data_IF_860203909419
#
_entry.id   IF_860203909419
#
_cell.length_a   1.000
_cell.length_b   1.000
_cell.length_c   1.000
_cell.angle_alpha   90.00
_cell.angle_beta   90.00
_cell.angle_gamma   90.00
#
_symmetry.space_group_name_H-M   'P 1'
#
loop_
_entity.id
_entity.type
_entity.pdbx_description
1 polymer ?
#
# COMPACT_ATOMS: atom_id res chain seq x y z
N UNK A 1 -1.99 -30.94 6.79
CA UNK A 1 -2.18 -30.62 5.42
C UNK A 1 -1.92 -28.85 5.37
N UNK A 2 -0.65 -28.81 4.87
CA UNK A 2 -0.41 -27.23 4.46
C UNK A 2 -0.48 -27.17 3.01
N UNK A 3 -1.77 -26.55 2.85
CA UNK A 3 -1.71 -26.57 1.10
C UNK A 3 -0.66 -25.21 0.58
N UNK A 4 0.07 -25.98 -0.10
CA UNK A 4 1.63 -24.76 -0.54
C UNK A 4 0.52 -24.78 -1.44
N UNK A 5 0.35 -23.10 -1.61
CA UNK A 5 -0.16 -22.43 -3.16
C UNK A 5 0.45 -22.95 -3.91
N UNK A 6 0.51 -23.30 -4.89
CA UNK A 6 1.47 -23.40 -6.83
C UNK A 6 1.49 -21.71 -6.80
N UNK A 7 3.17 -21.38 -6.92
CA UNK A 7 3.53 -19.83 -7.92
C UNK A 7 2.51 -20.21 -8.54
N UNK A 8 1.81 -18.93 -9.22
CA UNK A 8 1.14 -18.87 -10.20
C UNK A 8 2.29 -18.66 -11.42
N UNK A 9 1.81 -19.25 -12.59
CA UNK A 9 2.47 -19.44 -13.91
C UNK A 9 2.20 -18.36 -14.76
N UNK A 10 3.03 -17.11 -14.77
CA UNK A 10 2.99 -16.09 -15.23
C UNK A 10 3.73 -14.66 -14.94
N UNK A 11 4.43 -14.57 -13.80
CA UNK A 11 5.42 -13.75 -13.27
C UNK A 11 6.44 -13.81 -13.16
N UNK A 12 7.48 -14.10 -14.47
CA UNK A 12 8.38 -14.51 -14.58
C UNK A 12 9.42 -12.99 -15.04
N UNK A 13 8.64 -12.48 -15.74
CA UNK A 13 9.10 -11.08 -15.82
C UNK A 13 9.26 -10.24 -14.86
N UNK A 14 8.38 -10.13 -14.69
CA UNK A 14 7.71 -9.28 -13.60
C UNK A 14 8.55 -9.79 -12.04
N UNK A 15 8.63 -10.98 -11.53
CA UNK A 15 9.54 -11.34 -10.54
C UNK A 15 10.88 -11.28 -10.57
N UNK A 16 11.07 -11.61 -11.97
CA UNK A 16 12.48 -10.88 -12.30
C UNK A 16 12.82 -9.36 -12.11
N UNK A 17 12.17 -8.66 -12.22
CA UNK A 17 12.11 -7.10 -12.46
C UNK A 17 12.42 -6.88 -11.06
N UNK A 18 11.28 -7.22 -10.49
CA UNK A 18 10.98 -7.24 -9.16
C UNK A 18 12.12 -7.50 -8.07
N UNK A 19 12.39 -8.95 -8.29
CA UNK A 19 13.65 -9.06 -7.49
C UNK A 19 14.85 -8.35 -7.93
N UNK A 20 15.25 -7.92 -9.08
CA UNK A 20 16.45 -7.11 -9.06
C UNK A 20 16.35 -5.75 -8.47
N UNK A 21 15.23 -5.14 -8.77
CA UNK A 21 14.95 -3.55 -8.07
C UNK A 21 14.62 -3.91 -6.79
N UNK A 22 14.18 -4.61 -5.86
CA UNK A 22 14.25 -4.83 -4.84
C UNK A 22 14.64 -5.73 -3.80
N UNK A 23 15.72 -6.34 -4.26
CA UNK A 23 16.72 -7.10 -4.27
C UNK A 23 16.62 -7.57 -2.54
N UNK A 24 15.84 -7.59 -1.48
CA UNK A 24 15.48 -7.93 -0.16
C UNK A 24 14.47 -8.89 0.03
N UNK A 25 14.97 -10.69 -0.38
CA UNK A 25 13.80 -11.53 0.43
C UNK A 25 13.97 -11.41 1.93
N UNK A 26 12.67 -11.04 2.40
CA UNK A 26 12.71 -10.75 3.56
C UNK A 26 11.44 -11.80 4.10
N UNK A 27 12.07 -13.10 4.11
CA UNK A 27 10.74 -14.34 4.55
C UNK A 27 10.53 -15.00 3.22
N UNK A 28 9.37 -15.86 3.33
CA UNK A 28 9.60 -17.36 2.39
C UNK A 28 8.80 -16.41 1.25
N UNK A 29 8.91 -16.03 0.50
CA UNK A 29 8.15 -15.18 -1.17
C UNK A 29 8.24 -14.02 -0.62
N UNK A 30 8.26 -13.19 0.30
CA UNK A 30 7.71 -12.13 0.56
C UNK A 30 9.23 -10.46 0.21
N UNK A 31 8.89 -9.87 -0.46
CA UNK A 31 9.54 -8.77 -0.86
C UNK A 31 9.29 -7.40 -0.64
N UNK A 32 10.02 -6.94 0.34
CA UNK A 32 9.37 -5.34 1.36
C UNK A 32 10.25 -4.42 0.60
N UNK A 33 9.72 -3.12 0.23
CA UNK A 33 9.98 -2.37 -0.05
C UNK A 33 11.02 -1.34 0.89
N UNK A 34 11.80 -0.92 0.53
CA UNK A 34 12.65 -0.05 1.68
C UNK A 34 11.82 1.13 1.59
N UNK A 35 11.77 1.78 3.05
CA UNK A 35 11.27 2.89 3.52
C UNK A 35 11.82 3.76 4.17
N UNK A 36 11.45 5.49 3.97
CA UNK A 36 12.62 6.47 4.90
C UNK A 36 11.10 6.33 6.23
N UNK A 37 11.89 6.68 6.86
CA UNK A 37 10.23 7.11 8.29
C UNK A 37 11.38 7.93 9.00
N UNK A 38 10.38 8.70 10.29
CA UNK A 38 11.31 9.55 10.97
C UNK A 38 12.60 9.00 11.23
N UNK A 39 12.32 7.39 12.20
CA UNK A 39 13.14 6.82 12.63
C UNK A 39 14.54 6.42 11.62
N UNK A 40 14.37 6.52 10.70
CA UNK A 40 15.69 6.14 9.47
C UNK A 40 15.00 4.97 8.41
N UNK A 41 15.62 4.51 7.89
CA UNK A 41 15.20 3.03 6.85
C UNK A 41 14.62 1.73 7.66
N UNK A 42 13.55 1.72 7.10
CA UNK A 42 12.94 0.58 7.71
C UNK A 42 12.29 -0.48 6.38
N UNK A 43 12.10 -1.42 6.18
CA UNK A 43 11.26 -2.39 5.29
C UNK A 43 9.95 -2.24 5.79
N UNK A 44 9.13 -1.97 4.34
CA UNK A 44 7.76 -1.69 4.37
C UNK A 44 6.99 -3.25 5.04
N UNK A 45 5.80 -2.88 5.57
CA UNK A 45 5.37 -3.93 5.83
C UNK A 45 4.11 -4.66 4.89
N UNK A 46 3.72 -4.08 3.78
CA UNK A 46 3.03 -4.06 3.02
C UNK A 46 3.07 -3.68 1.59
N UNK A 47 4.17 -2.89 1.86
CA UNK A 47 4.44 -2.65 0.11
C UNK A 47 6.18 -3.49 -0.35
N UNK A 48 5.50 -4.38 -1.22
CA UNK A 48 6.23 -5.27 -2.34
C UNK A 48 5.23 -6.48 -2.65
N UNK A 49 6.32 -6.98 -3.60
CA UNK A 49 5.51 -7.72 -4.47
C UNK A 49 5.34 -9.11 -3.68
N UNK A 50 4.49 -10.07 -3.42
CA UNK A 50 4.11 -10.86 -2.96
C UNK A 50 3.91 -11.02 -1.32
N UNK A 51 3.78 -10.06 -0.85
CA UNK A 51 3.08 -9.73 0.37
C UNK A 51 1.85 -10.55 0.47
N UNK A 52 1.96 -11.39 1.80
CA UNK A 52 1.21 -11.98 2.75
C UNK A 52 0.27 -11.05 3.74
N UNK A 53 -0.86 -10.70 2.94
CA UNK A 53 -1.23 -9.10 4.08
C UNK A 53 -2.01 -9.75 4.62
N UNK A 54 -3.03 -10.64 4.97
CA UNK A 54 -3.56 -11.18 5.93
C UNK A 54 -2.71 -12.15 6.98
N UNK A 55 -1.92 -12.64 6.83
CA UNK A 55 -0.61 -13.03 7.42
C UNK A 55 -0.03 -12.19 8.38
N UNK A 56 0.26 -11.28 7.54
CA UNK A 56 1.11 -9.77 8.23
C UNK A 56 -0.02 -8.92 9.21
N UNK A 57 -1.37 -8.70 8.64
CA UNK A 57 -2.58 -8.24 9.92
C UNK A 57 -2.65 -8.84 10.99
N UNK A 58 -2.31 -10.63 10.91
CA UNK A 58 -2.73 -11.30 12.35
C UNK A 58 -2.02 -11.57 13.01
N UNK A 59 -0.54 -11.33 12.39
CA UNK A 59 1.05 -11.07 13.30
C UNK A 59 1.05 -9.47 14.24
N UNK A 60 0.04 -8.55 13.55
CA UNK A 60 0.16 -7.06 14.30
C UNK A 60 0.93 -6.30 13.60
N UNK A 61 1.67 -6.95 12.39
CA UNK A 61 2.41 -5.63 11.64
C UNK A 61 2.04 -4.74 11.40
N UNK A 62 2.19 -3.20 11.44
CA UNK A 62 1.19 -1.93 10.97
C UNK A 62 2.50 -1.38 9.75
N UNK A 63 1.91 -0.65 9.50
CA UNK A 63 2.35 0.10 8.17
C UNK A 63 3.24 1.63 9.14
N UNK A 64 4.87 1.79 8.16
CA UNK A 64 5.98 1.76 8.41
C UNK A 64 5.33 3.26 8.01
N UNK A 65 5.04 3.64 7.25
CA UNK A 65 4.80 4.77 6.63
C UNK A 65 3.19 5.04 5.72
N UNK A 66 3.05 6.70 5.34
CA UNK A 66 1.86 6.67 4.80
C UNK A 66 1.45 5.87 3.55
N UNK A 67 2.33 5.40 2.59
CA UNK A 67 2.80 5.00 1.18
C UNK A 67 1.95 3.31 1.87
N UNK A 68 3.31 2.72 2.87
CA UNK A 68 3.15 1.33 2.81
C UNK A 68 1.13 1.36 3.21
N UNK A 69 0.81 2.02 4.56
CA UNK A 69 -0.61 2.24 4.58
C UNK A 69 -1.52 1.94 3.34
N UNK A 70 -1.13 2.94 2.24
CA UNK A 70 -2.14 3.15 1.31
C UNK A 70 -2.04 1.77 0.58
N UNK A 71 -0.44 1.13 0.29
CA UNK A 71 -0.20 -0.16 -0.35
C UNK A 71 -1.41 -1.38 0.25
N UNK A 72 -1.16 -1.43 1.86
CA UNK A 72 -2.27 -2.82 2.89
C UNK A 72 -3.62 -2.12 2.43
N UNK A 73 -3.86 -1.12 1.82
CA UNK A 73 -5.42 -0.92 1.33
C UNK A 73 -5.77 -1.42 0.32
N UNK A 74 -4.50 -1.47 -1.15
CA UNK A 74 -4.73 -1.43 -1.76
C UNK A 74 -4.51 -3.33 -2.05
N UNK A 75 -3.72 -3.63 -1.31
CA UNK A 75 -3.80 -4.99 -1.49
C UNK A 75 -4.90 -6.01 -0.83
N UNK A 76 -5.64 -5.38 0.39
CA UNK A 76 -6.99 -5.88 0.30
C UNK A 76 -8.26 -5.30 -0.22
N UNK A 77 -7.99 -4.23 -1.03
CA UNK A 77 -9.04 -4.21 -2.23
C UNK A 77 -8.38 -5.39 -3.35
N UNK A 78 -7.19 -5.58 -3.57
CA UNK A 78 -6.88 -7.00 -4.44
C UNK A 78 -7.49 -8.13 -4.19
N UNK A 79 -7.91 -8.34 -3.11
CA UNK A 79 -7.96 -9.44 -2.32
C UNK A 79 -9.72 -9.64 -2.59
N UNK A 80 -10.94 -8.65 -2.94
CA UNK A 80 -11.92 -8.31 -3.02
C UNK A 80 -12.29 -8.21 -4.14
N UNK A 81 -11.21 -7.79 -4.94
CA UNK A 81 -11.75 -8.08 -6.82
C UNK A 81 -12.00 -9.13 -7.36
N UNK A 82 -13.28 -9.34 -8.24
CA UNK A 82 -13.84 -9.42 -9.09
C UNK A 82 -13.90 -9.99 -9.99
N UNK A 83 -12.95 -9.48 -10.62
CA UNK A 83 -12.59 -8.81 -12.24
C UNK A 83 -11.56 -7.80 -12.47
N UNK A 84 -10.88 -7.63 -13.64
CA UNK A 84 -10.03 -7.03 -13.72
C UNK A 84 -10.14 -5.64 -13.60
N UNK A 85 -11.29 -4.38 -13.54
CA UNK A 85 -11.67 -3.80 -13.48
C UNK A 85 -11.63 -3.34 -12.46
N UNK A 86 -12.05 -4.13 -11.26
CA UNK A 86 -11.68 -3.75 -9.74
C UNK A 86 -10.32 -3.97 -9.47
N UNK A 87 -9.67 -4.56 -10.26
CA UNK A 87 -8.23 -4.34 -10.02
C UNK A 87 -7.94 -3.21 -10.35
N UNK A 88 -7.94 -3.00 -11.63
CA UNK A 88 -7.73 -2.00 -12.45
C UNK A 88 -8.46 -0.34 -11.41
N UNK A 89 -9.30 -0.57 -10.79
CA UNK A 89 -9.82 0.50 -10.19
C UNK A 89 -9.12 0.47 -9.08
N UNK A 90 -8.74 -0.58 -8.06
CA UNK A 90 -7.83 -0.53 -6.94
C UNK A 90 -6.17 0.31 -7.10
N UNK A 91 -5.85 0.00 -8.32
CA UNK A 91 -4.50 0.58 -9.10
C UNK A 91 -4.75 1.57 -9.13
N UNK A 92 -6.13 2.41 -10.02
CA UNK A 92 -6.23 3.91 -10.22
C UNK A 92 -5.78 4.50 -8.79
N UNK A 93 -6.51 3.95 -7.46
CA UNK A 93 -6.80 4.49 -6.35
C UNK A 93 -5.78 4.91 -6.12
N UNK A 94 -5.12 3.35 -5.42
CA UNK A 94 -3.54 3.64 -4.99
C UNK A 94 -2.50 4.70 -5.51
N UNK A 95 -2.33 4.84 -7.10
CA UNK A 95 -1.37 5.35 -7.55
C UNK A 95 -2.43 7.23 -7.49
N UNK A 96 -3.70 7.59 -7.02
CA UNK A 96 -3.99 9.36 -6.84
C UNK A 96 -3.54 9.29 -5.67
N UNK A 97 -4.14 8.52 -4.92
CA UNK A 97 -3.68 8.68 -3.22
C UNK A 97 -1.96 8.97 -2.73
N UNK A 98 -1.47 7.97 -3.79
CA UNK A 98 0.12 8.69 -3.32
C UNK A 98 0.10 9.52 -3.79
N UNK A 99 -0.02 9.90 -5.14
CA UNK A 99 0.07 12.04 -5.99
C UNK A 99 -0.35 12.21 -4.46
N UNK A 100 -1.51 12.40 -3.74
CA UNK A 100 -2.09 13.14 -3.17
C UNK A 100 -1.33 13.25 -2.05
N UNK A 101 -0.88 12.72 -1.14
CA UNK A 101 0.17 12.29 -0.08
C UNK A 101 1.44 13.17 -0.46
N UNK A 102 2.02 13.03 -1.78
CA UNK A 102 3.63 13.27 -2.24
C UNK A 102 3.06 14.97 -2.20
N UNK A 103 2.18 15.22 -3.03
CA UNK A 103 1.46 17.16 -2.95
C UNK A 103 1.47 17.40 -1.73
N UNK A 104 0.94 16.84 -0.35
CA UNK A 104 0.76 17.21 1.20
C UNK A 104 2.33 17.21 1.65
N UNK A 105 3.01 16.67 0.99
CA UNK A 105 4.28 16.20 1.83
C UNK A 105 3.66 15.24 3.08
N UNK A 106 2.68 14.49 2.92
CA UNK A 106 2.63 13.50 4.14
C UNK A 106 3.55 12.61 4.13
N UNK A 107 4.78 12.12 2.95
CA UNK A 107 5.47 10.98 3.31
C UNK A 107 6.77 11.23 2.36
N UNK A 108 7.62 10.77 2.69
CA UNK A 108 9.37 10.94 1.94
C UNK A 108 8.70 10.50 0.42
N UNK A 109 9.48 11.37 -0.32
CA UNK A 109 9.31 11.17 -2.21
C UNK A 109 9.62 10.23 -2.36
N UNK A 110 11.08 9.47 -2.04
CA UNK A 110 11.45 8.12 -2.41
C UNK A 110 10.02 6.89 -1.59
N UNK A 111 9.36 7.15 -0.85
CA UNK A 111 8.66 6.25 -0.47
C UNK A 111 7.73 6.41 -1.15
N UNK A 112 7.19 7.20 -1.88
CA UNK A 112 5.77 7.79 -2.82
C UNK A 112 6.33 7.03 -4.41
N UNK A 113 7.00 7.19 -4.75
CA UNK A 113 8.01 6.88 -5.81
C UNK A 113 7.87 5.48 -5.81
N UNK A 114 8.22 4.37 -4.80
CA UNK A 114 8.80 2.88 -4.70
C UNK A 114 7.03 2.24 -4.76
N UNK A 115 5.95 3.05 -4.13
CA UNK A 115 4.68 2.18 -4.39
C UNK A 115 4.51 2.78 -5.28
N UNK A 116 4.73 3.94 -6.17
CA UNK A 116 3.89 3.97 -7.70
C UNK A 116 4.23 3.63 -8.66
N UNK A 117 5.51 3.85 -8.99
CA UNK A 117 6.09 3.24 -10.03
C UNK A 117 6.12 1.95 -10.34
N UNK A 118 5.71 0.97 -9.28
CA UNK A 118 5.79 -0.54 -10.01
C UNK A 118 4.49 -0.84 -10.50
N UNK A 119 3.20 -0.13 -10.04
CA UNK A 119 1.86 0.15 -9.99
C UNK A 119 1.33 0.78 -11.63
N UNK A 120 2.22 1.91 -11.43
CA UNK A 120 2.32 2.29 -13.35
C UNK A 120 2.68 1.86 -14.33
N UNK A 121 3.88 1.24 -13.71
CA UNK A 121 4.85 0.26 -14.96
C UNK A 121 3.34 -0.84 -15.07
N UNK A 122 3.11 -1.49 -14.23
CA UNK A 122 2.00 -2.47 -14.59
C UNK A 122 0.81 -2.10 -15.23
N UNK A 123 0.13 -0.83 -15.10
CA UNK A 123 -0.96 -0.43 -15.43
C UNK A 123 -0.70 0.17 -17.01
N UNK A 124 0.94 0.23 -17.36
CA UNK A 124 1.08 0.61 -18.64
C UNK A 124 1.52 -0.70 -19.89
N UNK A 125 1.70 -1.76 -18.83
CA UNK A 125 1.92 -2.98 -20.21
C UNK A 125 0.91 -3.78 -19.93
N UNK A 126 -0.36 -3.68 -19.43
CA UNK A 126 -1.84 -3.99 -19.56
C UNK A 126 -2.71 -3.04 -20.71
N UNK A 127 -2.04 -1.54 -20.97
CA UNK A 127 -2.95 -0.70 -21.59
C UNK A 127 -2.07 -1.15 -23.23
N UNK A 128 -0.86 -1.67 -23.34
CA UNK A 128 0.49 -1.85 -24.21
C UNK A 128 -0.02 -3.41 -24.69
N UNK A 129 -0.84 -4.51 -24.16
CA UNK A 129 -1.53 -5.45 -24.46
C UNK A 129 -0.32 -6.26 -24.09
N UNK A 130 1.11 -5.62 -23.27
CA UNK A 130 2.05 -6.80 -23.46
C UNK A 130 1.53 -7.75 -21.89
N UNK A 131 0.82 -7.10 -21.13
CA UNK A 131 0.68 -7.99 -20.15
C UNK A 131 -1.29 -8.00 -20.00
N UNK A 132 -1.71 -9.05 -19.45
CA UNK A 132 -3.25 -9.14 -19.81
C UNK A 132 -3.73 -8.34 -18.28
N UNK A 133 -4.78 -7.78 -18.15
CA UNK A 133 -5.54 -6.93 -17.18
C UNK A 133 -5.74 -7.89 -16.24
N UNK A 134 -5.90 -7.48 -14.85
CA UNK A 134 -5.61 -8.05 -13.74
C UNK A 134 -4.86 -9.59 -13.61
N UNK A 135 -3.63 -9.65 -14.21
CA UNK A 135 -2.67 -10.47 -14.17
C UNK A 135 -2.03 -10.62 -12.59
N UNK A 136 -1.71 -10.29 -11.67
CA UNK A 136 -1.74 -9.97 -9.87
C UNK A 136 -3.01 -10.44 -9.32
N UNK A 137 -3.85 -10.42 -9.63
CA UNK A 137 -5.49 -10.78 -8.80
C UNK A 137 -5.47 -12.02 -9.48
N UNK A 138 -6.15 -13.01 -7.59
CA UNK A 138 -6.39 -14.23 -7.36
C UNK A 138 -8.34 -14.02 -7.45
N UNK A 139 -8.87 -14.26 -8.52
CA UNK A 139 -9.99 -13.53 -8.41
C UNK A 139 -10.70 -15.12 -7.57
N UNK A 140 -10.00 -16.10 -6.74
CA UNK A 140 -10.52 -16.87 -6.40
C UNK A 140 -11.50 -16.22 -5.12
N UNK A 141 -12.18 -16.86 -4.46
CA UNK A 141 -13.33 -16.64 -3.22
C UNK A 141 -12.04 -16.40 -2.11
N UNK A 142 -11.65 -15.52 -1.54
CA UNK A 142 -11.00 -15.55 -0.11
C UNK A 142 -11.32 -16.14 1.08
N UNK A 143 -10.59 -16.92 1.36
CA UNK A 143 -11.70 -18.07 2.60
C UNK A 143 -12.07 -16.69 3.29
N UNK A 144 -12.92 -17.06 4.26
CA UNK A 144 -14.09 -16.88 5.11
C UNK A 144 -13.54 -15.90 6.33
N UNK A 145 -12.43 -16.67 6.73
CA UNK A 145 -11.54 -15.87 8.10
C UNK A 145 -10.44 -14.89 7.40
N UNK A 146 -9.99 -14.94 6.08
CA UNK A 146 -9.58 -13.92 5.27
C UNK A 146 -9.79 -13.42 5.43
N UNK A 147 -11.19 -12.82 4.94
CA UNK A 147 -12.01 -11.79 4.45
C UNK A 147 -12.68 -11.01 5.85
N UNK A 148 -13.26 -11.76 6.58
CA UNK A 148 -13.03 -11.20 8.11
C UNK A 148 -12.21 -10.21 8.57
N UNK A 149 -10.87 -10.53 8.59
CA UNK A 149 -9.55 -9.93 8.71
C UNK A 149 -9.54 -8.97 8.21
N UNK A 150 -9.77 -9.27 6.89
CA UNK A 150 -9.60 -7.61 5.65
C UNK A 150 -11.06 -6.77 5.61
N UNK A 151 -11.93 -7.24 6.14
CA UNK A 151 -12.93 -6.35 6.27
C UNK A 151 -12.90 -5.48 8.07
N UNK A 152 -12.78 -5.87 9.01
CA UNK A 152 -12.18 -5.26 10.00
C UNK A 152 -10.84 -5.03 9.86
N UNK A 153 -10.16 -4.93 9.22
CA UNK A 153 -8.69 -3.81 9.20
C UNK A 153 -9.29 -2.95 7.95
N UNK A 154 -10.25 -2.87 6.95
CA UNK A 154 -10.06 -2.19 5.93
C UNK A 154 -11.11 -0.70 6.34
N UNK A 155 -11.76 -1.61 7.76
CA UNK A 155 -12.79 -0.60 8.48
C UNK A 155 -12.31 0.26 9.36
N UNK A 156 -11.37 0.27 10.03
CA UNK A 156 -10.15 0.54 10.60
C UNK A 156 -9.77 1.51 10.01
N UNK A 157 -9.13 1.10 8.94
CA UNK A 157 -8.06 2.50 7.72
C UNK A 157 -9.20 3.51 7.23
N UNK A 158 -10.39 2.96 7.08
CA UNK A 158 -10.95 4.63 6.46
C UNK A 158 -11.11 4.91 8.23
N UNK A 159 -11.40 4.60 8.84
CA UNK A 159 -11.95 5.30 10.22
C UNK A 159 -10.70 6.37 10.85
N UNK A 160 -9.38 5.78 10.42
CA UNK A 160 -8.56 6.23 10.97
C UNK A 160 -7.69 7.65 9.66
N UNK A 161 -8.46 7.60 8.57
CA UNK A 161 -8.23 7.90 7.74
C UNK A 161 -7.01 8.48 6.91
N UNK A 162 -6.72 9.31 5.65
CA UNK A 162 -5.19 9.25 5.49
C UNK A 162 -4.56 10.67 6.01
N UNK A 163 -3.61 10.90 6.62
CA UNK A 163 -3.14 12.29 6.98
C UNK A 163 -3.58 13.28 8.13
N UNK A 164 -3.49 11.96 9.28
CA UNK A 164 -3.96 12.60 10.47
C UNK A 164 -3.10 13.90 10.87
N UNK A 165 -1.61 14.05 10.24
CA UNK A 165 -0.98 15.68 10.52
C UNK A 165 -1.58 16.61 10.01
N UNK A 166 -3.01 16.90 9.63
CA UNK A 166 -3.86 18.22 9.07
C UNK A 166 -4.42 18.39 10.09
N UNK A 167 -4.82 17.21 11.25
CA UNK A 167 -5.57 17.50 12.26
C UNK A 167 -4.96 17.59 13.64
N UNK A 168 -3.68 16.91 13.64
CA UNK A 168 -2.85 17.24 14.63
C UNK A 168 -2.69 18.53 15.09
N UNK A 169 -1.64 18.85 13.36
CA UNK A 169 -1.33 20.11 13.13
C UNK A 169 -2.57 21.47 13.96
N UNK A 170 -3.36 21.19 12.72
CA UNK A 170 -4.91 21.55 13.44
C UNK A 170 -5.32 22.46 14.69
N UNK A 171 -5.03 21.04 15.73
CA UNK A 171 -5.36 21.46 16.98
C UNK A 171 -3.86 21.80 17.71
N UNK A 172 -2.54 21.75 17.00
CA UNK A 172 -1.87 22.23 17.57
C UNK A 172 -2.01 24.29 17.43
N UNK A 173 -2.43 24.24 16.14
CA UNK A 173 -2.50 25.78 15.91
C UNK A 173 -3.92 26.10 16.39
N UNK A 174 -4.70 25.37 16.73
CA UNK A 174 -5.78 26.07 17.59
C UNK A 174 -5.37 26.29 19.24
N UNK A 175 -4.29 25.44 19.75
CA UNK A 175 -4.27 25.51 21.38
C UNK A 175 -3.09 26.62 21.28
N UNK A 176 -2.35 26.79 20.23
CA UNK A 176 -1.48 27.90 19.85
C UNK A 176 -1.87 29.48 20.40
N UNK A 177 -2.98 29.26 19.18
CA UNK A 177 -3.89 30.66 19.01
C UNK A 177 -4.62 30.74 20.44
N UNK A 178 -5.20 29.77 21.15
CA UNK A 178 -5.80 30.33 22.45
C UNK A 178 -4.53 30.47 23.36
N UNK A 179 -3.56 30.05 23.29
CA UNK A 179 -2.35 30.59 24.36
C UNK A 179 -1.87 31.90 23.74
N UNK A 180 -1.82 32.28 22.63
CA UNK A 180 -1.49 33.41 22.13
C UNK A 180 -2.09 33.87 20.87
N UNK A 181 -3.43 34.74 21.10
CA UNK A 181 -3.69 35.37 20.14
C UNK A 181 -3.43 36.34 18.91
N UNK A 182 -2.11 36.75 18.96
CA UNK A 182 -1.98 37.59 18.10
C UNK A 182 -0.84 36.90 16.59
N UNK A 183 -0.50 35.18 17.11
CA UNK A 183 0.13 34.73 16.29
C UNK A 183 -0.83 34.43 15.04
N UNK A 184 -0.41 35.09 13.69
CA UNK A 184 -0.86 34.71 12.87
C UNK A 184 -0.22 33.65 11.55
N UNK A 185 -1.19 32.54 11.20
CA UNK A 185 0.04 31.05 10.58
C UNK A 185 -0.51 31.63 9.33
N UNK A 186 0.17 31.94 8.54
CA UNK A 186 0.31 32.08 6.65
C UNK A 186 -0.51 30.26 6.42
N UNK A 187 -1.88 30.27 5.77
CA UNK A 187 -1.96 29.14 5.15
C UNK A 187 -1.50 28.48 3.72
#
# INVERSE_FOLDING_TARGET
YTNQKKPQEGSGLYQTIANRVFGAQLGENEYHAPQFTKDGFKFGSFIGPGTDVYNNIRKGKQPVSETDKISLKHDLAYGRARNATDVRAADLKMVNKIKEVQKNKGDYKFNTYMGRLPIQGKMLLENLGIMKPGSFADFDPVPEADRKVSDDKFNELEQQGYGKKKSAWLTHVAATKKKNPKVSYKE
#
